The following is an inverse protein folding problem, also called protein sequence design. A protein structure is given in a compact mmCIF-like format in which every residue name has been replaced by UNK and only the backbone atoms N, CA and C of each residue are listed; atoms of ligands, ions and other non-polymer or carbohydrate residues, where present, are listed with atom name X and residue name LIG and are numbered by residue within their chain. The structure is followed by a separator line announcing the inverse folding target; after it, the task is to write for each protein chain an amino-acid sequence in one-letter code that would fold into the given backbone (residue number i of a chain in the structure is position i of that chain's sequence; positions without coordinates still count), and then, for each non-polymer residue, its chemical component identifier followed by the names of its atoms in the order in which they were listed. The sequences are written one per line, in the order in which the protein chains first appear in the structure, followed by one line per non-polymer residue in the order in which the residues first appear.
data_IF_461412488733
#
_entry.id   IF_461412488733
#
_cell.length_a   1.000
_cell.length_b   1.000
_cell.length_c   1.000
_cell.angle_alpha   90.00
_cell.angle_beta   90.00
_cell.angle_gamma   90.00
#
_symmetry.space_group_name_H-M   'P 1'
#
loop_
_entity.id
_entity.type
_entity.pdbx_description
1 polymer ?
#
# COMPACT_ATOMS: atom_id res chain seq x y z
N UNK A 1 -11.90 15.60 17.07
CA UNK A 1 -10.89 14.44 16.56
C UNK A 1 -11.07 13.38 18.12
N UNK A 2 -11.84 12.31 17.57
CA UNK A 2 -11.80 10.81 18.23
C UNK A 2 -10.20 10.55 18.93
N UNK A 3 -10.15 10.04 20.10
CA UNK A 3 -8.86 9.37 20.01
C UNK A 3 -8.51 8.38 19.38
N UNK A 4 -9.66 7.29 19.01
CA UNK A 4 -9.12 5.90 18.24
C UNK A 4 -8.71 6.76 16.65
N UNK A 5 -8.81 7.88 16.22
CA UNK A 5 -7.92 7.89 15.09
C UNK A 5 -6.65 8.65 15.14
N UNK A 6 -6.53 9.13 16.68
CA UNK A 6 -4.90 9.27 16.99
C UNK A 6 -3.98 8.13 16.92
N UNK A 7 -4.85 7.25 17.67
CA UNK A 7 -4.33 5.78 17.80
C UNK A 7 -4.30 5.10 16.70
N UNK A 8 -5.10 4.95 15.53
CA UNK A 8 -4.78 4.67 14.45
C UNK A 8 -3.56 5.36 13.91
N UNK A 9 -3.59 6.66 13.38
CA UNK A 9 -2.70 7.48 12.80
C UNK A 9 -1.53 7.27 13.43
N UNK A 10 -1.10 6.75 14.99
CA UNK A 10 0.40 6.41 15.54
C UNK A 10 0.57 5.36 14.78
N UNK A 11 -0.48 4.05 15.14
CA UNK A 11 -0.30 3.29 14.35
C UNK A 11 0.32 2.95 13.02
N UNK A 12 -0.43 3.48 12.17
CA UNK A 12 0.26 3.91 10.70
C UNK A 12 1.63 4.22 10.29
N UNK A 13 1.76 5.15 11.53
CA UNK A 13 3.47 5.77 11.49
C UNK A 13 4.13 5.04 12.26
N UNK A 14 3.97 4.12 13.07
CA UNK A 14 5.11 2.84 13.74
C UNK A 14 5.29 1.56 12.35
N UNK A 15 4.15 1.17 12.06
CA UNK A 15 4.37 0.43 10.92
C UNK A 15 5.29 1.10 9.41
N UNK A 16 5.18 2.43 9.31
CA UNK A 16 6.09 2.63 8.58
C UNK A 16 7.31 3.25 8.56
N UNK A 17 7.63 3.35 10.17
CA UNK A 17 8.73 3.27 10.75
C UNK A 17 9.69 2.28 10.61
N UNK A 18 8.61 0.50 11.01
CA UNK A 18 9.17 -0.85 11.13
C UNK A 18 9.21 -1.13 9.76
N UNK A 19 8.71 -0.45 8.71
CA UNK A 19 9.09 -0.84 7.18
C UNK A 19 10.41 -0.22 6.54
N UNK A 20 10.69 1.31 7.18
CA UNK A 20 11.83 2.10 6.93
C UNK A 20 12.83 1.10 7.40
N UNK A 21 13.26 0.63 8.53
CA UNK A 21 13.95 0.08 9.46
C UNK A 21 14.44 -1.08 9.00
N UNK A 22 14.02 -2.10 8.17
CA UNK A 22 14.05 -3.38 8.01
C UNK A 22 13.95 -3.86 6.92
N UNK A 23 13.54 -2.85 5.62
CA UNK A 23 13.14 -3.32 4.26
C UNK A 23 13.81 -2.48 3.18
N UNK A 24 15.43 -2.98 2.78
CA UNK A 24 16.15 -2.04 1.47
C UNK A 24 14.96 -1.85 0.38
N UNK A 25 13.32 -2.74 0.02
CA UNK A 25 13.06 -2.62 -0.90
C UNK A 25 11.66 -1.83 -0.58
N UNK A 26 11.26 -1.27 0.18
CA UNK A 26 10.54 -0.08 0.92
C UNK A 26 11.33 1.24 0.23
N UNK A 27 12.69 1.50 1.11
CA UNK A 27 13.65 2.27 0.74
C UNK A 27 13.83 2.52 -0.65
N UNK A 28 14.13 1.18 -1.81
CA UNK A 28 14.13 1.81 -3.27
C UNK A 28 12.91 2.30 -3.62
N UNK A 29 11.48 1.17 -3.52
CA UNK A 29 10.34 2.12 -4.01
C UNK A 29 9.88 3.24 -3.55
N UNK A 30 10.38 3.79 -2.09
CA UNK A 30 10.27 5.08 -1.86
C UNK A 30 11.37 6.30 -2.49
N UNK A 31 12.01 5.81 -2.91
CA UNK A 31 13.38 6.69 -3.95
C UNK A 31 12.72 6.98 -5.16
N UNK A 32 11.81 5.77 -5.81
CA UNK A 32 11.05 5.84 -6.81
C UNK A 32 9.91 6.46 -7.23
N UNK A 33 9.39 6.44 -5.88
CA UNK A 33 8.09 7.27 -5.46
C UNK A 33 8.22 8.89 -5.49
N UNK A 34 9.71 9.16 -4.57
CA UNK A 34 9.71 10.49 -3.63
C UNK A 34 9.02 11.26 -2.84
N UNK A 35 7.58 10.94 -2.79
CA UNK A 35 6.84 11.38 -2.13
C UNK A 35 5.99 10.29 -1.23
N UNK A 36 6.06 10.85 0.04
CA UNK A 36 5.15 9.68 1.27
C UNK A 36 3.78 9.52 1.02
N UNK A 37 3.20 10.89 0.45
CA UNK A 37 1.84 10.51 0.37
C UNK A 37 1.27 9.48 -0.81
N UNK A 38 2.09 9.69 -1.99
CA UNK A 38 1.83 8.96 -3.19
C UNK A 38 2.01 7.73 -3.01
N UNK A 39 2.77 7.25 -2.40
CA UNK A 39 3.06 5.60 -1.73
C UNK A 39 2.13 5.18 -0.98
N UNK A 40 1.39 5.53 0.00
CA UNK A 40 0.38 5.57 1.00
C UNK A 40 -0.85 5.21 0.02
N UNK A 41 -0.90 6.19 -1.18
CA UNK A 41 -1.99 6.24 -1.48
C UNK A 41 -1.99 5.17 -2.76
N UNK A 42 -0.79 4.99 -3.43
CA UNK A 42 -0.75 3.51 -4.21
C UNK A 42 -0.83 2.52 -3.17
N UNK A 43 -0.38 2.42 -2.18
CA UNK A 43 -0.32 1.09 -1.57
C UNK A 43 -1.89 0.71 -0.74
N UNK A 44 -2.48 1.95 -0.48
CA UNK A 44 -4.08 1.85 -0.02
C UNK A 44 -4.55 1.33 -1.62
N UNK A 45 -4.68 2.28 -2.90
CA UNK A 45 -5.14 1.71 -3.59
C UNK A 45 -4.70 -0.03 -4.12
N UNK A 46 -3.36 -0.40 -3.91
CA UNK A 46 -3.19 -2.09 -4.28
C UNK A 46 -4.09 -2.67 -3.25
N UNK A 47 -3.80 -2.18 -1.99
CA UNK A 47 -5.13 -3.13 -1.19
C UNK A 47 -6.43 -3.41 -0.77
N UNK A 48 -7.43 -1.96 -1.58
CA UNK A 48 -8.59 -1.73 -2.20
C UNK A 48 -8.44 -3.02 -3.30
N UNK A 49 -8.11 -3.01 -4.38
CA UNK A 49 -8.43 -3.24 -5.91
C UNK A 49 -7.83 -4.71 -5.83
N UNK A 50 -6.87 -5.41 -5.03
CA UNK A 50 -5.95 -6.46 -5.18
C UNK A 50 -6.47 -7.71 -4.05
N UNK A 51 -6.51 -8.92 -3.69
CA UNK A 51 -5.99 -9.83 -2.70
C UNK A 51 -4.37 -9.97 -3.20
N UNK A 52 -4.13 -9.50 -1.53
CA UNK A 52 -2.45 -9.30 -1.53
C UNK A 52 -2.31 -10.40 -0.22
N UNK A 53 -1.35 -11.83 -0.97
CA UNK A 53 -0.78 -12.45 0.07
C UNK A 53 0.01 -11.88 1.03
N UNK A 54 0.71 -11.10 0.67
CA UNK A 54 2.23 -10.60 1.24
C UNK A 54 2.43 -8.96 1.23
N UNK A 55 2.43 -8.09 2.16
CA UNK A 55 3.48 -6.82 2.24
C UNK A 55 4.33 -7.08 1.09
N UNK A 56 5.38 -7.99 0.81
CA UNK A 56 6.15 -8.43 0.10
C UNK A 56 6.02 -8.29 -1.38
N UNK A 57 4.69 -8.71 -1.19
CA UNK A 57 3.98 -9.02 -2.85
C UNK A 57 3.32 -7.50 -3.24
N UNK A 58 2.95 -6.72 -2.48
CA UNK A 58 2.65 -5.18 -2.68
C UNK A 58 4.00 -4.24 -3.25
N UNK A 59 5.12 -4.49 -2.32
CA UNK A 59 6.34 -3.58 -2.25
C UNK A 59 7.42 -4.10 -3.96
N UNK A 60 7.19 -5.13 -4.20
CA UNK A 60 7.73 -5.57 -5.34
C UNK A 60 6.73 -5.41 -6.87
N UNK A 61 4.92 -5.37 -6.61
CA UNK A 61 4.32 -4.75 -7.00
C UNK A 61 4.85 -3.63 -7.31
N UNK A 62 4.24 -2.53 -6.52
CA UNK A 62 5.42 -0.67 -6.45
C UNK A 62 6.47 -1.17 -7.31
N UNK A 63 7.71 -1.74 -6.86
CA UNK A 63 8.78 -1.61 -7.54
C UNK A 63 8.48 -1.73 -8.62
N UNK A 64 8.31 -3.38 -9.76
CA UNK A 64 8.79 -3.31 -10.20
C UNK A 64 7.57 -3.07 -11.78
N UNK A 65 6.05 -2.64 -10.62
CA UNK A 65 5.04 -1.70 -11.58
C UNK A 65 4.19 -3.24 -11.84
N UNK A 66 2.78 -3.16 -11.66
CA UNK A 66 2.12 -4.35 -11.86
C UNK A 66 0.99 -4.13 -13.24
N UNK A 67 -0.07 -4.84 -13.65
CA UNK A 67 -0.66 -4.67 -14.83
C UNK A 67 -2.33 -4.84 -13.99
N UNK A 68 -3.03 -3.79 -13.91
CA UNK A 68 -4.36 -3.75 -13.88
C UNK A 68 -5.32 -4.47 -14.57
N UNK A 69 -5.30 -5.89 -13.85
CA UNK A 69 -6.77 -6.99 -14.02
C UNK A 69 -7.93 -6.00 -14.40
N UNK A 70 -9.09 -6.24 -15.39
CA UNK A 70 -10.09 -5.53 -15.53
C UNK A 70 -10.93 -6.40 -14.48
N UNK A 71 -12.06 -5.50 -13.88
CA UNK A 71 -12.59 -5.77 -12.59
C UNK A 71 -13.65 -6.90 -13.21
N UNK A 72 -13.60 -7.94 -12.50
CA UNK A 72 -14.79 -8.96 -12.78
C UNK A 72 -15.95 -8.61 -12.25
N UNK A 73 -16.82 -8.04 -13.13
CA UNK A 73 -18.57 -7.70 -12.85
C UNK A 73 -19.06 -9.29 -12.31
N UNK A 74 -19.55 -9.14 -10.82
CA UNK A 74 -19.76 -10.62 -10.53
C UNK A 74 -21.47 -10.10 -10.63
N UNK A 75 -22.33 -8.80 -10.51
CA UNK A 75 -23.36 -8.88 -10.65
C UNK A 75 -23.90 -7.71 -12.12
N UNK A 76 -23.86 -8.27 -12.75
CA UNK A 76 -25.05 -7.51 -14.34
C UNK A 76 -26.62 -7.82 -14.29
N UNK A 77 -27.42 -7.39 -13.40
CA UNK A 77 -28.63 -7.50 -13.15
C UNK A 77 -29.18 -6.62 -14.12
N UNK A 78 -29.42 -7.09 -15.15
CA UNK A 78 -30.46 -6.46 -16.38
C UNK A 78 -31.59 -6.72 -16.17
#
# INVERSE_FOLDING_TARGET
MSEIFVMLMMLAFMIDQNQQLTNELFCSVWKKLKSKRALWEKMRSLFHNYELDSMEMLYTALYNGYKRSKPEILYDDS
#
